data_IF_137105834775
#
_entry.id   IF_137105834775
#
_cell.length_a   1.000
_cell.length_b   1.000
_cell.length_c   1.000
_cell.angle_alpha   90.00
_cell.angle_beta   90.00
_cell.angle_gamma   90.00
#
_symmetry.space_group_name_H-M   'P 1'
#
loop_
_entity.id
_entity.type
_entity.pdbx_description
1 polymer ?
#
# COMPACT_ATOMS: atom_id res chain seq x y z
N UNK A 1 6.37 4.26 3.13
CA UNK A 1 5.77 4.91 2.71
C UNK A 1 4.08 5.43 2.30
N UNK A 2 3.42 4.90 2.93
CA UNK A 2 1.97 5.14 2.97
C UNK A 2 2.07 6.43 4.38
N UNK A 3 2.42 6.13 4.94
CA UNK A 3 2.25 7.52 5.90
C UNK A 3 2.63 8.69 5.26
N UNK A 4 3.07 8.78 4.72
CA UNK A 4 3.12 10.26 3.49
C UNK A 4 1.44 10.64 2.69
N UNK A 5 1.26 9.13 2.28
CA UNK A 5 -0.36 9.57 2.21
C UNK A 5 -1.27 9.75 3.01
N UNK A 6 -1.40 8.78 4.42
CA UNK A 6 -2.01 8.39 5.21
C UNK A 6 -1.82 9.65 6.78
N UNK A 7 -0.41 10.38 6.75
CA UNK A 7 -0.75 11.58 7.86
C UNK A 7 -1.21 12.69 7.37
N UNK A 8 -1.13 13.30 5.84
CA UNK A 8 -1.87 13.69 5.35
C UNK A 8 -3.33 13.45 5.75
N UNK A 9 -3.91 12.80 4.68
CA UNK A 9 -5.17 12.87 4.72
C UNK A 9 -5.93 12.75 6.14
N UNK A 10 -5.32 11.75 7.06
CA UNK A 10 -6.45 11.68 8.05
C UNK A 10 -6.72 13.08 9.23
N UNK A 11 -5.23 13.55 9.27
CA UNK A 11 -5.42 15.16 9.92
C UNK A 11 -6.41 16.00 8.42
N UNK A 12 -6.63 15.84 7.71
CA UNK A 12 -7.29 16.59 6.51
C UNK A 12 -8.55 16.62 7.07
N UNK A 13 -8.96 15.08 7.23
CA UNK A 13 -10.28 14.87 7.37
C UNK A 13 -10.89 15.25 9.06
N UNK A 14 -9.78 14.97 10.05
CA UNK A 14 -9.84 15.44 11.51
C UNK A 14 -10.29 16.91 11.50
N UNK A 15 -9.64 17.90 10.53
CA UNK A 15 -9.85 18.94 10.76
C UNK A 15 -11.07 19.62 10.04
N UNK A 16 -11.62 18.98 8.95
CA UNK A 16 -13.08 19.26 8.20
C UNK A 16 -13.95 18.97 9.58
N UNK A 17 -14.30 17.52 9.82
CA UNK A 17 -14.87 16.59 10.70
C UNK A 17 -14.74 17.72 12.09
N UNK A 18 -13.63 18.43 12.47
CA UNK A 18 -13.84 18.96 13.27
C UNK A 18 -14.55 20.34 13.45
N UNK A 19 -14.68 21.17 12.45
CA UNK A 19 -15.36 22.46 11.53
C UNK A 19 -16.71 21.88 11.65
N UNK A 20 -17.07 20.55 11.30
CA UNK A 20 -18.64 20.20 11.39
C UNK A 20 -19.05 19.59 12.42
N UNK A 21 -18.32 19.76 13.62
CA UNK A 21 -18.43 19.32 14.54
C UNK A 21 -19.20 17.89 14.76
N UNK A 22 -18.51 16.72 13.40
CA UNK A 22 -19.18 15.43 13.21
C UNK A 22 -17.56 14.20 13.59
N UNK A 23 -18.00 13.56 13.37
CA UNK A 23 -16.98 12.25 13.92
C UNK A 23 -17.20 11.45 12.54
N UNK A 24 -15.74 10.22 12.49
CA UNK A 24 -15.95 9.23 11.85
C UNK A 24 -14.86 7.70 12.69
N UNK A 25 -15.96 6.67 12.61
CA UNK A 25 -15.16 5.57 12.85
C UNK A 25 -14.80 4.86 11.57
N UNK A 26 -13.16 5.03 11.75
CA UNK A 26 -12.10 4.66 10.46
C UNK A 26 -12.30 3.36 10.98
N UNK A 27 -12.49 2.26 9.90
CA UNK A 27 -12.38 0.44 9.70
C UNK A 27 -11.43 0.32 8.40
N UNK A 28 -10.55 -0.77 8.42
CA UNK A 28 -10.14 -0.98 7.59
C UNK A 28 -9.32 -2.66 8.22
N UNK A 29 -9.69 -3.15 6.91
CA UNK A 29 -8.34 -4.81 7.33
C UNK A 29 -6.95 -4.57 6.74
N UNK A 30 -6.35 -5.03 7.30
CA UNK A 30 -4.71 -5.36 6.60
C UNK A 30 -4.19 -6.61 6.89
N UNK A 31 -2.79 -6.73 6.29
CA UNK A 31 -1.93 -8.03 6.14
C UNK A 31 -1.51 -7.16 6.37
N UNK A 32 -0.48 -6.48 6.35
CA UNK A 32 0.62 -5.84 6.42
C UNK A 32 0.78 -4.15 6.50
N UNK A 33 1.34 -2.79 6.08
CA UNK A 33 1.75 -1.64 6.44
C UNK A 33 0.82 -0.52 6.76
N UNK A 34 -0.52 -0.71 5.57
CA UNK A 34 -1.90 -0.35 6.06
C UNK A 34 -2.41 0.17 7.19
N UNK A 35 -2.63 -1.15 7.85
CA UNK A 35 -2.88 -0.64 9.81
C UNK A 35 -1.88 0.32 10.14
N UNK A 36 -0.80 -0.08 10.33
CA UNK A 36 0.28 0.76 10.87
C UNK A 36 0.50 1.84 10.85
N UNK A 37 0.15 2.62 9.49
CA UNK A 37 0.28 3.87 8.87
C UNK A 37 -1.70 4.52 9.02
N UNK A 38 -2.36 3.70 8.85
CA UNK A 38 -3.94 4.44 9.52
C UNK A 38 -3.98 4.93 10.96
N UNK A 39 -3.05 3.83 12.26
CA UNK A 39 -3.56 3.64 13.11
C UNK A 39 -2.44 4.91 13.63
N UNK A 40 -1.22 4.95 13.82
CA UNK A 40 -0.44 6.19 13.76
C UNK A 40 -0.86 7.51 13.25
N UNK A 41 -1.89 7.60 11.75
CA UNK A 41 -2.14 8.99 11.43
C UNK A 41 -3.31 9.24 11.93
N UNK A 42 -4.07 8.24 12.58
CA UNK A 42 -5.10 8.67 13.46
C UNK A 42 -4.97 8.81 14.86
N UNK A 43 -4.17 8.15 15.49
CA UNK A 43 -3.61 8.53 17.14
C UNK A 43 -3.45 10.07 17.48
N UNK A 44 -4.62 10.06 18.86
CA UNK A 44 -4.31 11.78 19.01
C UNK A 44 -5.47 12.25 18.08
N UNK A 45 -5.64 12.14 17.10
CA UNK A 45 -6.90 12.73 16.48
C UNK A 45 -8.34 12.63 17.71
N UNK A 46 -9.37 14.33 17.45
CA UNK A 46 -9.98 14.09 17.93
C UNK A 46 -11.29 13.74 17.74
N UNK A 47 -11.37 13.54 16.47
CA UNK A 47 -12.85 13.17 15.42
C UNK A 47 -13.13 12.35 14.76
N UNK A 48 -11.66 11.36 15.09
CA UNK A 48 -11.26 10.00 14.22
C UNK A 48 -11.40 8.66 15.23
N UNK A 49 -11.78 7.81 15.38
CA UNK A 49 -11.68 6.46 16.40
C UNK A 49 -11.18 5.93 15.18
N UNK A 50 -10.20 4.98 15.19
CA UNK A 50 -9.59 3.58 14.15
C UNK A 50 -9.26 2.57 14.65
N UNK A 51 -9.74 1.80 14.08
CA UNK A 51 -9.79 0.23 13.86
C UNK A 51 -9.65 -0.62 13.40
N UNK A 52 -8.11 -0.50 13.05
CA UNK A 52 -7.49 -2.12 12.38
C UNK A 52 -7.47 -3.00 12.60
N UNK A 53 -8.44 -3.78 11.59
CA UNK A 53 -8.59 -4.95 11.76
C UNK A 53 -7.66 -6.21 11.21
N UNK A 54 -6.57 -7.07 11.72
CA UNK A 54 -5.49 -7.90 11.63
C UNK A 54 -5.80 -9.66 12.08
N UNK A 55 -5.86 -10.52 11.27
CA UNK A 55 -5.91 -12.15 11.32
C UNK A 55 -4.76 -12.32 12.17
N UNK A 56 -5.42 -12.44 13.67
CA UNK A 56 -4.03 -12.54 14.76
C UNK A 56 -3.16 -14.01 14.21
N UNK A 57 -2.14 -13.86 14.05
CA UNK A 57 -0.58 -14.80 13.88
C UNK A 57 -0.54 -15.34 12.40
N UNK A 58 -1.26 -14.28 11.74
CA UNK A 58 -0.78 -14.09 10.36
C UNK A 58 -0.40 -12.90 9.56
N UNK A 59 -0.15 -11.73 10.81
CA UNK A 59 1.07 -10.56 10.41
C UNK A 59 2.10 -10.87 10.75
N UNK A 60 3.21 -9.92 10.57
CA UNK A 60 4.39 -10.33 11.01
C UNK A 60 4.32 -9.59 12.39
N UNK A 61 5.06 -9.72 13.72
CA UNK A 61 4.90 -9.42 14.68
C UNK A 61 5.27 -7.89 15.06
N UNK A 62 6.59 -7.75 14.10
CA UNK A 62 6.85 -6.02 13.96
C UNK A 62 5.47 -5.29 13.37
N UNK A 63 4.71 -5.38 12.67
CA UNK A 63 3.32 -5.11 12.20
C UNK A 63 2.43 -4.61 13.26
N UNK A 64 2.29 -5.96 13.79
CA UNK A 64 0.99 -6.08 14.99
C UNK A 64 2.02 -5.20 16.00
N UNK A 65 3.02 -4.90 16.31
CA UNK A 65 3.62 -4.49 17.77
C UNK A 65 3.06 -2.78 16.89
N UNK A 66 3.51 -2.49 15.72
CA UNK A 66 3.51 -0.81 15.31
C UNK A 66 1.97 -0.88 15.61
N UNK A 67 1.03 -1.29 15.92
CA UNK A 67 -0.55 -0.77 15.92
C UNK A 67 -0.71 -1.03 17.53
N UNK A 68 -0.61 -2.22 18.28
CA UNK A 68 -0.90 -2.56 19.33
C UNK A 68 -0.23 -2.07 20.39
N UNK A 69 0.93 -0.84 20.55
CA UNK A 69 1.90 -0.25 21.26
C UNK A 69 2.03 1.15 21.39
N UNK A 70 0.69 1.37 20.18
CA UNK A 70 0.66 3.05 20.02
C UNK A 70 0.02 3.70 21.54
N UNK A 71 -0.50 2.84 22.36
CA UNK A 71 -1.24 3.69 23.24
C UNK A 71 -2.42 4.75 23.49
N UNK A 72 -2.54 5.45 21.97
CA UNK A 72 -3.70 6.47 21.66
C UNK A 72 -5.02 5.86 22.34
N UNK A 73 -5.63 6.49 22.60
CA UNK A 73 -6.99 6.31 23.23
C UNK A 73 -8.28 6.02 22.07
N UNK A 74 -7.98 6.38 20.90
CA UNK A 74 -9.16 7.03 19.85
C UNK A 74 -8.72 5.38 18.48
N UNK A 75 -7.36 4.42 18.70
CA UNK A 75 -6.89 3.53 18.45
C UNK A 75 -7.34 2.26 18.86
N UNK A 76 -8.01 1.36 18.63
CA UNK A 76 -8.64 -0.14 19.03
C UNK A 76 -7.94 -0.74 17.80
N UNK A 77 -6.62 -1.53 17.90
CA UNK A 77 -6.25 -2.44 16.99
C UNK A 77 -7.37 -3.69 17.43
N UNK A 78 -7.62 -4.63 16.30
CA UNK A 78 -8.41 -5.85 16.47
C UNK A 78 -7.54 -6.85 15.77
N UNK A 79 -6.77 -7.68 16.63
CA UNK A 79 -6.45 -9.32 16.42
C UNK A 79 -7.57 -10.42 16.24
N UNK A 80 -8.19 -10.41 15.33
CA UNK A 80 -9.00 -11.59 14.74
C UNK A 80 -8.77 -13.17 14.88
N UNK A 81 -9.31 -14.28 15.47
CA UNK A 81 -8.91 -15.45 15.32
C UNK A 81 -10.30 -16.31 14.62
N UNK A 82 -9.45 -16.71 13.67
CA UNK A 82 -10.13 -18.16 13.28
C UNK A 82 -10.38 -17.47 11.61
N UNK A 83 -9.62 -16.74 11.28
CA UNK A 83 -9.80 -16.20 9.45
C UNK A 83 -9.07 -17.19 9.04
N UNK A 84 -9.92 -18.14 8.23
CA UNK A 84 -9.14 -19.59 7.64
C UNK A 84 -8.72 -18.85 6.51
N UNK A 85 -9.24 -17.93 5.90
CA UNK A 85 -8.78 -17.28 4.54
C UNK A 85 -7.90 -15.67 4.80
N UNK A 86 -7.76 -15.66 6.04
CA UNK A 86 -6.58 -14.42 6.56
C UNK A 86 -7.60 -13.16 6.41
N UNK A 87 -6.66 -12.10 5.60
CA UNK A 87 -7.53 -10.48 4.78
C UNK A 87 -8.70 -10.99 4.71
N UNK A 88 -9.15 -11.88 3.72
CA UNK A 88 -10.11 -11.86 3.04
C UNK A 88 -11.57 -12.21 3.82
N UNK A 89 -11.29 -13.00 4.79
CA UNK A 89 -11.92 -12.60 5.80
C UNK A 89 -12.41 -11.76 6.23
N UNK A 90 -11.66 -10.49 6.84
CA UNK A 90 -11.77 -9.28 7.34
C UNK A 90 -12.53 -8.16 6.33
N UNK A 91 -12.40 -8.44 4.63
CA UNK A 91 -12.72 -7.48 3.77
C UNK A 91 -14.21 -8.11 3.86
N UNK A 92 -14.37 -9.13 3.79
CA UNK A 92 -16.04 -9.56 3.52
C UNK A 92 -16.73 -9.59 5.05
N UNK A 93 -16.11 -8.70 6.20
CA UNK A 93 -16.97 -7.87 7.39
C UNK A 93 -16.87 -6.96 6.89
N UNK A 94 -15.54 -6.38 6.79
CA UNK A 94 -15.57 -4.73 6.01
C UNK A 94 -16.42 -4.15 5.36
N UNK A 95 -17.01 -5.22 4.24
CA UNK A 95 -18.08 -4.99 2.63
C UNK A 95 -19.39 -4.77 3.84
N UNK A 96 -19.77 -6.27 4.34
CA UNK A 96 -20.89 -6.35 4.78
C UNK A 96 -21.65 -5.01 5.54
N UNK A 97 -20.28 -4.40 7.03
CA UNK A 97 -20.93 -3.34 7.26
C UNK A 97 -21.00 -2.20 6.79
N UNK A 98 -20.34 -2.09 5.17
CA UNK A 98 -20.63 -0.64 4.47
C UNK A 98 -21.50 -1.26 3.16
N UNK A 99 -22.25 -2.35 3.20
CA UNK A 99 -22.88 -2.56 2.45
C UNK A 99 -24.27 -2.20 2.96
N UNK A 100 -24.57 -2.54 4.35
CA UNK A 100 -25.66 -1.40 4.99
C UNK A 100 -25.52 -0.12 5.63
N UNK A 101 -26.26 0.64 4.60
CA UNK A 101 -26.34 2.26 4.90
C UNK A 101 -26.95 2.87 5.91
N UNK A 102 -27.11 2.27 6.52
CA UNK A 102 -28.04 2.87 7.55
C UNK A 102 -27.34 2.46 9.01
N UNK A 103 -26.55 0.80 8.74
CA UNK A 103 -25.69 0.35 9.53
C UNK A 103 -24.69 1.67 9.60
N UNK A 104 -23.68 1.67 8.35
CA UNK A 104 -22.63 2.63 8.23
C UNK A 104 -22.43 4.19 8.51
N UNK A 105 -24.25 4.97 8.36
CA UNK A 105 -24.85 5.95 8.95
C UNK A 105 -24.76 6.00 10.41
N UNK A 106 -25.18 5.29 10.84
CA UNK A 106 -25.27 5.35 12.53
C UNK A 106 -24.28 4.84 13.29
N UNK A 107 -23.00 4.21 12.64
CA UNK A 107 -21.82 4.58 13.64
C UNK A 107 -20.76 5.18 12.55
N UNK A 108 -21.21 5.81 11.75
CA UNK A 108 -20.53 6.68 11.01
C UNK A 108 -19.30 6.32 10.14
N UNK A 109 -18.86 5.08 9.75
CA UNK A 109 -18.03 4.49 9.24
C UNK A 109 -17.40 4.80 8.01
N UNK A 110 -16.01 4.82 7.92
CA UNK A 110 -15.32 5.71 6.76
C UNK A 110 -14.37 4.81 6.19
N UNK A 111 -13.23 4.64 5.97
CA UNK A 111 -12.35 4.20 5.36
C UNK A 111 -11.06 4.84 4.58
N UNK A 112 -9.90 4.67 4.69
CA UNK A 112 -8.63 5.29 4.27
C UNK A 112 -8.01 4.35 3.49
N UNK A 113 -8.78 3.22 2.92
CA UNK A 113 -8.58 2.05 1.94
C UNK A 113 -7.56 2.80 0.63
N UNK A 114 -6.71 2.16 0.27
CA UNK A 114 -6.07 2.63 -1.40
C UNK A 114 -7.41 3.07 -2.43
N UNK A 115 -8.59 2.94 -2.30
CA UNK A 115 -9.10 3.80 -3.33
C UNK A 115 -9.44 4.85 -2.68
N UNK A 116 -8.74 5.98 -2.05
CA UNK A 116 -9.38 7.11 -1.27
C UNK A 116 -8.29 7.93 -2.26
N UNK A 117 -8.95 9.17 -3.06
CA UNK A 117 -8.27 9.73 -3.85
C UNK A 117 -7.24 10.59 -3.29
N UNK A 118 -7.66 11.26 -2.26
CA UNK A 118 -6.94 11.85 -1.27
C UNK A 118 -5.02 10.87 -1.05
N UNK A 119 -5.33 9.68 -0.98
CA UNK A 119 -3.55 9.18 -0.78
C UNK A 119 -3.28 9.22 -2.02
N UNK A 120 -3.68 8.89 -3.16
CA UNK A 120 -3.20 9.06 -4.53
C UNK A 120 -2.51 10.24 -5.15
N UNK A 121 -3.20 11.65 -4.57
CA UNK A 121 -2.79 12.45 -4.80
C UNK A 121 -1.47 12.99 -3.89
N UNK A 122 -1.42 12.50 -2.85
CA UNK A 122 -0.58 12.88 -2.14
C UNK A 122 0.55 12.20 -2.53
N UNK A 123 0.67 11.12 -2.71
CA UNK A 123 1.74 10.43 -3.37
C UNK A 123 2.34 10.53 -4.34
N UNK A 124 1.62 11.85 -5.71
CA UNK A 124 2.43 12.61 -6.53
C UNK A 124 3.21 13.87 -6.14
N UNK A 125 2.96 13.71 -4.92
CA UNK A 125 4.14 15.10 -4.08
C UNK A 125 5.41 14.75 -3.99
N UNK A 126 5.98 13.02 -3.70
CA UNK A 126 7.20 13.55 -3.02
C UNK A 126 7.76 12.55 -4.88
N UNK A 127 7.06 12.57 -5.92
CA UNK A 127 7.97 13.01 -7.87
C UNK A 127 8.19 14.05 -7.50
N UNK A 128 7.59 15.05 -7.41
CA UNK A 128 7.50 16.25 -7.33
C UNK A 128 9.42 16.60 -6.99
N UNK A 129 9.30 16.21 -5.27
CA UNK A 129 10.55 16.58 -4.73
C UNK A 129 11.63 15.67 -5.48
N UNK A 130 11.31 14.84 -4.98
CA UNK A 130 12.59 13.57 -5.67
C UNK A 130 13.27 14.62 -7.00
N UNK A 131 12.40 14.48 -8.38
CA UNK A 131 12.48 15.48 -9.96
C UNK A 131 13.85 16.27 -9.08
N UNK A 132 13.04 17.14 -8.50
CA UNK A 132 13.75 18.82 -8.36
C UNK A 132 14.84 18.86 -7.32
N UNK A 133 15.25 17.68 -6.76
CA UNK A 133 16.07 17.06 -6.46
C UNK A 133 17.43 16.58 -7.10
N UNK A 134 17.13 16.25 -8.27
CA UNK A 134 18.16 15.02 -8.75
C UNK A 134 18.24 15.61 -10.20
N UNK A 135 17.62 16.16 -11.26
CA UNK A 135 17.62 17.06 -12.05
C UNK A 135 18.86 17.78 -12.13
N UNK A 136 19.77 17.94 -13.19
CA UNK A 136 20.60 18.64 -13.33
C UNK A 136 19.91 20.10 -14.04
N UNK A 137 19.31 19.74 -15.13
CA UNK A 137 18.21 20.65 -15.77
C UNK A 137 16.96 20.71 -16.28
N UNK A 138 15.95 21.88 -15.96
CA UNK A 138 14.73 21.56 -16.25
C UNK A 138 14.39 21.39 -17.68
N UNK A 139 13.80 19.85 -17.50
CA UNK A 139 13.12 19.61 -18.75
C UNK A 139 13.76 17.54 -18.81
N UNK A 140 15.15 17.63 -18.70
CA UNK A 140 15.48 16.26 -18.20
C UNK A 140 14.62 15.13 -17.62
N UNK A 141 14.63 14.26 -18.20
CA UNK A 141 14.05 12.96 -17.86
C UNK A 141 14.46 12.44 -17.01
N UNK A 142 13.38 12.08 -15.85
CA UNK A 142 14.07 11.16 -14.07
C UNK A 142 12.92 9.52 -14.54
N UNK A 143 13.55 9.13 -14.66
CA UNK A 143 13.31 7.09 -14.14
C UNK A 143 12.83 7.01 -12.31
N UNK A 144 11.58 6.45 -12.72
CA UNK A 144 10.95 6.23 -11.23
C UNK A 144 11.12 4.86 -11.22
N UNK A 145 11.61 3.43 -10.62
CA UNK A 145 11.28 2.28 -10.33
C UNK A 145 10.30 1.97 -9.22
N UNK A 146 9.44 1.58 -9.59
CA UNK A 146 8.38 1.20 -8.12
C UNK A 146 7.94 0.00 -8.17
N UNK A 147 7.93 -0.40 -6.67
CA UNK A 147 7.69 -1.99 -6.77
C UNK A 147 6.34 -1.37 -6.41
N UNK A 148 5.36 -2.16 -7.94
CA UNK A 148 4.21 -2.06 -7.55
C UNK A 148 3.39 -3.49 -6.97
N UNK A 149 2.24 -3.05 -6.11
CA UNK A 149 1.07 -3.92 -6.33
C UNK A 149 -0.39 -3.04 -6.76
N UNK A 150 -0.84 -3.00 -5.78
CA UNK A 150 -2.26 -1.71 -5.74
C UNK A 150 -2.30 -0.57 -6.87
N UNK A 151 -0.94 -0.59 -7.31
CA UNK A 151 -0.71 0.54 -8.40
C UNK A 151 -1.31 1.99 -7.77
N UNK A 152 -1.30 2.12 -6.21
CA UNK A 152 -2.09 3.66 -6.21
C UNK A 152 -0.49 4.53 -5.91
N UNK A 153 0.70 4.09 -5.82
CA UNK A 153 2.09 5.28 -6.07
C UNK A 153 2.04 5.27 -7.52
N UNK A 154 2.50 4.22 -8.52
CA UNK A 154 2.65 4.66 -9.70
C UNK A 154 1.36 5.40 -10.20
N UNK A 155 -0.05 5.56 -9.83
CA UNK A 155 -1.19 6.73 -10.56
C UNK A 155 -0.82 7.45 -9.95
N UNK A 156 -0.36 8.27 -8.95
CA UNK A 156 0.33 9.35 -8.43
C UNK A 156 0.98 9.96 -8.90
N UNK A 157 2.49 8.84 -9.60
CA UNK A 157 3.57 9.59 -10.16
C UNK A 157 2.53 9.83 -12.09
N UNK A 158 1.56 8.93 -12.46
CA UNK A 158 1.31 9.45 -13.46
C UNK A 158 0.00 10.79 -13.08
N UNK A 159 -0.21 10.85 -12.54
CA UNK A 159 -0.49 12.46 -11.96
C UNK A 159 0.26 13.54 -12.42
N UNK A 160 1.17 13.31 -11.59
CA UNK A 160 2.22 14.24 -11.60
C UNK A 160 2.80 14.09 -13.27
N UNK A 161 2.77 13.09 -13.56
CA UNK A 161 3.31 12.97 -15.57
C UNK A 161 2.30 13.93 -15.86
N UNK A 162 1.07 13.81 -16.05
CA UNK A 162 -0.01 14.51 -16.40
C UNK A 162 0.12 16.01 -16.13
N UNK A 163 0.68 16.49 -14.88
CA UNK A 163 0.81 17.77 -14.82
C UNK A 163 1.79 18.60 -15.43
N UNK A 164 2.41 17.72 -15.70
CA UNK A 164 3.74 18.14 -17.17
C UNK A 164 5.29 17.92 -16.44
N UNK A 165 5.70 17.12 -15.46
CA UNK A 165 6.35 16.34 -14.49
C UNK A 165 7.20 15.09 -15.89
N UNK A 166 8.48 15.77 -16.59
CA UNK A 166 8.68 14.87 -17.43
C UNK A 166 9.41 13.44 -16.63
N UNK A 167 8.37 12.51 -16.39
CA UNK A 167 8.77 11.25 -15.62
C UNK A 167 8.49 9.98 -16.33
N UNK A 168 9.43 9.21 -16.02
CA UNK A 168 8.87 7.63 -16.95
C UNK A 168 8.52 6.73 -15.40
N UNK A 169 8.28 5.91 -15.96
CA UNK A 169 8.33 4.21 -15.13
C UNK A 169 8.84 3.16 -15.38
N UNK A 170 9.64 2.72 -14.54
CA UNK A 170 9.66 1.16 -14.46
C UNK A 170 8.96 0.18 -13.38
N UNK A 171 7.54 -0.30 -13.60
CA UNK A 171 6.64 -1.12 -12.95
C UNK A 171 7.61 -2.34 -12.92
N UNK A 172 8.02 -2.60 -11.59
CA UNK A 172 8.89 -3.87 -11.20
C UNK A 172 7.25 -4.45 -10.33
N UNK A 173 7.09 -5.78 -10.80
CA UNK A 173 6.71 -6.31 -9.97
C UNK A 173 7.14 -7.90 -9.62
N UNK A 174 6.46 -8.78 -8.38
CA UNK A 174 6.78 -9.39 -7.76
C UNK A 174 6.65 -10.90 -8.88
N UNK A 175 6.41 -12.09 -8.30
CA UNK A 175 6.10 -13.08 -9.10
C UNK A 175 4.28 -12.95 -9.49
N UNK A 176 3.70 -12.12 -8.54
CA UNK A 176 2.40 -11.52 -8.73
C UNK A 176 2.19 -10.64 -9.68
N UNK A 177 2.69 -10.67 -11.27
CA UNK A 177 3.30 -10.31 -12.34
C UNK A 177 1.77 -9.79 -13.30
N UNK A 178 0.99 -9.26 -12.66
CA UNK A 178 -0.76 -8.96 -13.43
C UNK A 178 -0.36 -7.31 -14.50
N UNK A 179 0.50 -6.76 -13.07
CA UNK A 179 1.39 -5.05 -14.06
C UNK A 179 1.67 -5.32 -14.78
N UNK A 180 2.99 -6.28 -14.73
CA UNK A 180 3.88 -6.68 -16.39
C UNK A 180 3.07 -6.89 -17.39
N UNK A 181 2.23 -8.09 -17.16
CA UNK A 181 1.46 -8.65 -18.50
C UNK A 181 0.74 -7.57 -18.70
N UNK A 182 0.18 -6.65 -18.54
CA UNK A 182 -0.82 -5.68 -18.47
C UNK A 182 0.01 -4.67 -19.93
N UNK A 183 1.23 -3.96 -19.18
CA UNK A 183 2.55 -3.30 -19.97
C UNK A 183 2.94 -3.84 -21.18
N UNK A 184 3.07 -4.88 -21.03
CA UNK A 184 4.14 -5.55 -21.89
C UNK A 184 3.25 -6.52 -22.86
N UNK A 185 2.08 -7.17 -22.70
CA UNK A 185 0.99 -7.78 -23.64
C UNK A 185 -0.15 -7.05 -23.73
N UNK A 186 -0.30 -5.94 -23.29
CA UNK A 186 -1.74 -5.42 -23.52
C UNK A 186 -2.98 -6.32 -22.27
N UNK A 187 -2.91 -7.49 -21.57
CA UNK A 187 -3.36 -8.46 -21.04
C UNK A 187 -3.88 -8.43 -19.55
N UNK A 188 -5.26 -7.66 -19.25
CA UNK A 188 -5.10 -8.04 -17.98
C UNK A 188 -6.13 -9.26 -17.03
N UNK A 189 -5.20 -10.27 -16.91
CA UNK A 189 -5.59 -11.65 -16.32
C UNK A 189 -5.82 -11.60 -14.75
N UNK A 190 -7.06 -12.09 -14.15
CA UNK A 190 -7.11 -12.56 -13.01
C UNK A 190 -6.19 -13.99 -12.65
N UNK A 191 -5.18 -14.23 -12.22
CA UNK A 191 -4.52 -15.13 -11.81
C UNK A 191 -4.61 -15.28 -10.72
N UNK A 192 -4.55 -16.47 -9.80
CA UNK A 192 -4.33 -17.10 -8.42
C UNK A 192 -3.16 -16.57 -7.91
N UNK A 193 -2.92 -16.11 -6.33
CA UNK A 193 -2.41 -15.05 -5.59
C UNK A 193 -1.13 -16.01 -5.36
N UNK A 194 0.30 -15.54 -5.68
CA UNK A 194 1.61 -16.63 -5.14
C UNK A 194 2.34 -15.84 -3.97
N UNK A 195 2.63 -16.12 -2.80
CA UNK A 195 3.34 -15.70 -1.55
C UNK A 195 4.68 -15.78 -2.12
N UNK A 196 4.91 -14.41 -1.74
CA UNK A 196 6.79 -13.89 -2.28
C UNK A 196 7.13 -12.84 -0.69
N UNK A 197 8.31 -13.12 -1.16
CA UNK A 197 9.45 -12.20 0.15
C UNK A 197 8.77 -11.02 0.32
N UNK A 198 7.73 -9.66 -0.56
CA UNK A 198 7.46 -8.43 -0.96
C UNK A 198 6.26 -8.63 -0.97
N UNK A 199 5.88 -9.01 0.23
CA UNK A 199 4.17 -9.59 0.38
C UNK A 199 3.13 -8.25 0.44
N UNK A 200 3.58 -6.94 0.46
CA UNK A 200 2.91 -5.98 -0.21
C UNK A 200 2.29 -5.72 -0.77
N UNK A 201 2.67 -5.88 -2.27
CA UNK A 201 2.89 -5.62 -3.62
C UNK A 201 2.71 -7.58 -3.79
N UNK A 202 1.56 -8.46 -3.26
CA UNK A 202 0.97 -9.66 -3.36
C UNK A 202 0.17 -9.27 -3.92
N UNK A 203 -0.48 -8.46 -5.03
CA UNK A 203 -1.76 -8.22 -5.62
C UNK A 203 -2.19 -9.06 -6.89
N UNK A 204 -2.83 -9.39 -6.97
CA UNK A 204 -3.64 -10.35 -8.14
C UNK A 204 -4.78 -9.11 -8.53
N UNK A 205 -5.37 -8.51 -8.62
CA UNK A 205 -6.20 -6.71 -9.26
C UNK A 205 -5.73 -5.57 -8.67
N UNK A 206 -4.37 -4.98 -9.10
CA UNK A 206 -4.27 -3.61 -8.92
C UNK A 206 -5.23 -2.75 -9.49
N UNK A 207 -6.42 -2.28 -8.27
CA UNK A 207 -7.37 -1.73 -7.83
C UNK A 207 -6.89 -0.07 -8.46
N UNK A 208 -5.79 0.53 -8.43
CA UNK A 208 -5.60 2.04 -9.03
C UNK A 208 -4.97 1.92 -10.53
N UNK A 209 -5.00 0.70 -11.02
CA UNK A 209 -4.65 0.71 -12.57
C UNK A 209 -5.81 1.19 -12.88
N UNK A 210 -7.38 0.98 -12.50
CA UNK A 210 -8.63 1.66 -13.27
C UNK A 210 -8.47 3.16 -13.40
N UNK A 211 -7.99 3.74 -12.68
CA UNK A 211 -7.10 5.50 -12.57
C UNK A 211 -6.42 5.89 -13.79
N UNK A 212 -5.53 4.97 -13.70
CA UNK A 212 -4.10 5.15 -14.65
C UNK A 212 -4.65 4.82 -16.26
N UNK A 213 -5.67 3.88 -16.54
CA UNK A 213 -6.64 3.67 -17.33
C UNK A 213 -7.00 4.50 -17.99
N UNK A 214 -8.15 5.38 -16.73
CA UNK A 214 -8.96 6.65 -17.36
C UNK A 214 -7.72 7.65 -17.86
N UNK A 215 -6.55 8.13 -16.74
CA UNK A 215 -6.08 9.24 -17.56
C UNK A 215 -5.10 8.83 -18.87
N UNK A 216 -5.14 7.26 -19.25
CA UNK A 216 -4.28 7.01 -20.66
C UNK A 216 -5.55 6.80 -21.95
N UNK A 217 -6.75 6.48 -21.38
CA UNK A 217 -7.83 6.65 -22.76
C UNK A 217 -8.40 7.90 -22.68
N UNK A 218 -8.01 8.84 -22.85
CA UNK A 218 -8.77 9.99 -23.18
C UNK A 218 -9.60 10.94 -22.35
N UNK A 219 -9.14 10.14 -20.93
CA UNK A 219 -10.34 10.40 -19.57
C UNK A 219 -12.00 10.23 -19.99
N UNK A 220 -12.09 8.60 -20.89
CA UNK A 220 -13.15 7.79 -21.26
C UNK A 220 -13.47 7.16 -20.29
N UNK A 221 -14.75 7.28 -19.49
CA UNK A 221 -14.94 6.30 -18.38
C UNK A 221 -15.62 4.89 -18.94
N UNK A 222 -16.14 4.79 -20.36
CA UNK A 222 -16.93 3.89 -20.69
C UNK A 222 -15.85 2.50 -20.94
N UNK A 223 -14.32 3.19 -21.43
CA UNK A 223 -13.04 1.94 -21.40
C UNK A 223 -13.37 1.51 -20.06
N UNK A 224 -12.96 2.18 -18.99
CA UNK A 224 -12.74 1.77 -18.06
C UNK A 224 -14.07 0.77 -17.35
N UNK A 225 -15.21 1.63 -17.60
CA UNK A 225 -16.74 0.50 -17.56
C UNK A 225 -16.56 -1.15 -17.92
N UNK A 226 -16.48 -0.68 -19.15
CA UNK A 226 -16.46 -1.93 -20.03
C UNK A 226 -15.31 -2.91 -19.90
N UNK A 227 -14.29 -2.69 -19.51
CA UNK A 227 -12.87 -3.14 -18.95
C UNK A 227 -13.02 -3.81 -17.44
N UNK A 228 -13.61 -2.79 -16.31
CA UNK A 228 -14.13 -3.48 -15.14
C UNK A 228 -15.17 -4.71 -15.71
N UNK A 229 -16.32 -4.32 -16.27
CA UNK A 229 -17.44 -5.67 -16.63
C UNK A 229 -16.84 -6.87 -16.80
N UNK A 230 -16.02 -6.56 -17.94
CA UNK A 230 -15.36 -7.92 -18.93
C UNK A 230 -14.14 -8.83 -17.98
N UNK A 231 -13.37 -8.00 -17.08
CA UNK A 231 -12.53 -8.47 -15.73
C UNK A 231 -13.80 -9.45 -15.03
N UNK A 232 -14.76 -8.57 -14.46
CA UNK A 232 -15.63 -9.45 -13.75
C UNK A 232 -16.25 -10.55 -14.46
N UNK A 233 -16.53 -10.43 -15.47
CA UNK A 233 -17.66 -11.10 -16.21
C UNK A 233 -16.78 -12.95 -16.18
N UNK A 234 -15.20 -12.68 -17.09
CA UNK A 234 -14.53 -13.43 -18.21
C UNK A 234 -13.35 -13.66 -17.06
N UNK A 235 -13.06 -13.46 -16.12
CA UNK A 235 -11.75 -13.05 -15.20
C UNK A 235 -10.89 -12.60 -15.84
N UNK A 236 -10.78 -11.71 -17.60
CA UNK A 236 -9.45 -11.42 -18.27
C UNK A 236 -9.66 -10.53 -19.16
N UNK A 237 -9.44 -9.25 -19.65
CA UNK A 237 -9.70 -7.93 -20.63
C UNK A 237 -8.68 -8.33 -21.70
N UNK A 238 -7.91 -8.19 -22.64
CA UNK A 238 -7.28 -7.61 -23.73
C UNK A 238 -7.46 -6.66 -24.15
N UNK A 239 -6.37 -5.75 -24.01
CA UNK A 239 -6.69 -4.26 -24.72
C UNK A 239 -6.19 -4.23 -26.25
N UNK A 240 -6.58 -3.49 -27.10
CA UNK A 240 -6.70 -3.17 -28.58
C UNK A 240 -4.96 -2.77 -28.40
N UNK A 241 -4.26 -2.81 -28.95
CA UNK A 241 -2.73 -2.56 -30.57
C UNK A 241 -2.78 -0.83 -29.65
N UNK A 242 -3.99 0.06 -29.74
CA UNK A 242 -3.93 1.49 -29.82
C UNK A 242 -3.39 1.69 -28.58
N UNK A 243 -4.93 1.17 -27.29
CA UNK A 243 -4.93 1.41 -26.11
C UNK A 243 -4.19 1.23 -25.35
N UNK A 244 -2.90 -0.16 -25.98
CA UNK A 244 -2.00 -1.23 -25.36
C UNK A 244 -0.89 0.28 -25.07
N UNK A 245 -0.37 0.55 -26.78
CA UNK A 245 0.59 1.74 -26.77
C UNK A 245 0.80 3.02 -25.94
N UNK A 246 -0.79 3.03 -25.78
CA UNK A 246 -0.98 4.03 -24.79
C UNK A 246 -1.09 4.08 -23.57
N UNK A 247 -1.05 3.04 -23.13
CA UNK A 247 -0.85 2.66 -21.77
C UNK A 247 0.56 2.57 -21.34
N UNK A 248 1.44 1.62 -22.50
CA UNK A 248 2.89 1.54 -22.32
C UNK A 248 4.12 2.57 -22.52
N UNK A 249 3.32 3.84 -23.33
CA UNK A 249 4.05 5.22 -23.02
C UNK A 249 4.74 5.97 -22.08
N UNK A 250 6.22 5.87 -21.96
CA UNK A 250 7.10 6.33 -20.94
C UNK A 250 7.30 4.83 -19.54
N UNK A 251 6.47 3.98 -19.73
CA UNK A 251 6.42 3.30 -18.68
C UNK A 251 6.93 1.36 -19.33
N UNK A 252 8.04 1.27 -18.82
CA UNK A 252 8.32 -0.08 -18.73
C UNK A 252 7.97 -1.03 -18.10
N UNK A 253 7.71 -2.23 -17.97
CA UNK A 253 7.87 -3.11 -17.24
C UNK A 253 8.18 -4.98 -16.77
N UNK A 254 8.47 -5.14 -15.31
CA UNK A 254 9.59 -6.42 -15.39
C UNK A 254 8.51 -7.03 -13.81
N UNK A 255 9.15 -8.46 -13.55
CA UNK A 255 9.02 -9.17 -13.19
C UNK A 255 10.64 -9.62 -12.19
N UNK A 256 10.60 -9.70 -10.76
CA UNK A 256 11.32 -9.90 -9.80
C UNK A 256 11.04 -11.28 -9.00
N UNK A 257 12.06 -11.97 -9.28
CA UNK A 257 11.79 -13.79 -8.56
C UNK A 257 11.91 -12.87 -6.75
N UNK A 258 11.74 -14.21 -5.95
CA UNK A 258 12.57 -13.53 -4.80
C UNK A 258 14.11 -14.20 -4.59
N UNK A 259 14.48 -15.35 -5.36
CA UNK A 259 15.79 -15.45 -5.66
C UNK A 259 16.64 -14.22 -5.75
N UNK A 260 15.94 -13.46 -7.14
CA UNK A 260 16.49 -12.21 -7.36
C UNK A 260 15.94 -11.21 -6.40
N UNK A 261 15.05 -11.16 -5.24
CA UNK A 261 14.87 -9.84 -4.12
C UNK A 261 15.93 -10.67 -3.36
N UNK A 262 16.43 -11.49 -3.35
CA UNK A 262 17.81 -12.00 -2.11
C UNK A 262 19.01 -11.39 -2.52
N UNK A 263 19.02 -11.82 -3.46
CA UNK A 263 20.74 -11.59 -4.23
C UNK A 263 20.57 -10.28 -4.16
N UNK A 264 19.70 -9.01 -4.62
CA UNK A 264 19.65 -7.74 -5.13
C UNK A 264 20.03 -7.22 -3.78
N UNK A 265 19.55 -7.77 -2.56
CA UNK A 265 19.03 -7.07 -0.84
C UNK A 265 21.00 -7.24 -0.47
N UNK A 266 21.72 -8.48 -0.67
CA UNK A 266 22.58 -9.23 -0.68
C UNK A 266 23.88 -8.00 -1.32
N UNK A 267 24.05 -8.02 -2.39
CA UNK A 267 24.46 -7.54 -3.33
C UNK A 267 24.70 -5.88 -3.54
N UNK A 268 23.50 -5.47 -3.12
CA UNK A 268 23.87 -3.85 -2.46
C UNK A 268 24.33 -3.66 -1.10
N UNK A 269 23.80 -4.41 -0.29
CA UNK A 269 24.30 -4.32 1.03
C UNK A 269 25.93 -4.86 0.78
N UNK A 270 26.72 -5.77 0.20
CA UNK A 270 27.69 -6.36 0.25
C UNK A 270 28.82 -5.14 -0.40
N UNK A 271 28.59 -4.30 -1.46
CA UNK A 271 28.71 -3.06 -1.93
C UNK A 271 28.49 -1.56 -1.70
N UNK A 272 28.12 -1.16 -0.82
CA UNK A 272 27.05 -0.05 -0.42
C UNK A 272 27.12 0.05 0.77
N UNK A 273 27.18 -0.92 1.96
CA UNK A 273 26.73 -1.18 3.52
C UNK A 273 24.98 -0.59 3.58
N UNK A 274 24.26 -0.31 2.30
CA UNK A 274 22.99 -0.02 2.33
C UNK A 274 21.68 -0.76 2.47
N UNK A 275 21.49 -1.40 3.58
CA UNK A 275 20.29 -2.06 3.40
C UNK A 275 18.76 -2.18 3.32
N UNK A 276 18.86 -2.73 1.92
CA UNK A 276 17.62 -2.60 1.55
C UNK A 276 16.47 -3.48 2.48
N UNK A 277 15.19 -3.25 2.12
CA UNK A 277 13.88 -3.65 2.22
C UNK A 277 13.78 -4.62 0.98
N UNK A 278 12.82 -6.08 1.29
CA UNK A 278 12.29 -6.78 0.23
C UNK A 278 11.57 -5.87 -0.82
N UNK A 279 10.66 -5.16 -0.56
CA UNK A 279 9.89 -3.88 -1.81
C UNK A 279 11.88 -3.40 -2.63
N UNK A 280 11.71 -2.43 -1.65
CA UNK A 280 13.16 -1.66 -2.49
C UNK A 280 14.18 -2.37 -3.28
N UNK A 281 14.54 -3.93 -2.73
CA UNK A 281 14.69 -4.50 -3.48
C UNK A 281 14.30 -5.08 -4.99
N UNK A 282 13.26 -5.45 -5.03
CA UNK A 282 12.38 -5.61 -6.04
C UNK A 282 12.69 -4.24 -6.84
N UNK A 283 12.30 -2.97 -6.94
CA UNK A 283 13.00 -1.78 -7.47
C UNK A 283 14.17 -1.59 -8.03
N UNK A 284 14.83 -1.78 -7.15
CA UNK A 284 16.49 -1.98 -7.60
C UNK A 284 16.73 -2.93 -8.96
N UNK A 285 16.21 -4.44 -8.42
CA UNK A 285 16.36 -5.64 -9.20
C UNK A 285 15.81 -5.12 -10.75
N UNK A 286 14.55 -4.39 -10.55
CA UNK A 286 13.87 -4.00 -11.74
C UNK A 286 14.56 -3.01 -12.36
N UNK A 287 15.27 -2.39 -12.11
CA UNK A 287 15.47 -1.11 -12.45
C UNK A 287 16.74 -1.46 -13.22
N UNK A 288 17.97 -2.19 -12.61
CA UNK A 288 18.37 -3.29 -13.57
C UNK A 288 18.49 -4.02 -15.01
N UNK A 289 17.54 -4.64 -14.45
CA UNK A 289 16.78 -5.45 -15.78
C UNK A 289 16.58 -4.72 -16.84
N UNK A 290 15.74 -3.38 -17.00
CA UNK A 290 15.03 -2.66 -17.51
C UNK A 290 16.25 -1.79 -17.78
N UNK A 291 17.54 -1.50 -17.63
CA UNK A 291 18.36 -0.72 -18.12
C UNK A 291 18.68 -0.94 -19.72
N UNK A 292 18.85 -1.94 -20.38
CA UNK A 292 19.13 -1.75 -21.47
C UNK A 292 17.36 -1.58 -22.23
N UNK A 293 16.60 -1.66 -21.82
CA UNK A 293 15.22 -0.82 -22.12
C UNK A 293 15.01 0.55 -22.20
N UNK A 294 16.28 1.25 -22.18
CA UNK A 294 15.91 2.95 -21.80
C UNK A 294 16.65 3.25 -22.83
N UNK A 295 15.97 3.89 -23.77
CA UNK A 295 17.03 4.47 -24.68
C UNK A 295 17.85 5.41 -24.73
N UNK A 296 18.23 6.15 -23.51
CA UNK A 296 19.17 6.97 -23.05
C UNK A 296 19.83 7.07 -21.44
N UNK A 297 21.03 7.17 -21.43
CA UNK A 297 21.78 7.31 -20.52
C UNK A 297 20.81 8.27 -19.00
N UNK A 298 19.81 7.44 -18.69
CA UNK A 298 18.96 8.81 -17.99
C UNK A 298 18.67 7.93 -16.09
N UNK A 299 18.21 9.32 -15.45
CA UNK A 299 19.23 8.77 -13.73
C UNK A 299 17.61 8.02 -13.38
N UNK A 300 17.78 7.00 -12.54
CA UNK A 300 16.83 6.14 -12.17
C UNK A 300 16.84 6.49 -10.40
N UNK A 301 15.53 6.55 -9.91
CA UNK A 301 15.03 6.61 -8.79
C UNK A 301 14.67 5.28 -8.57
N UNK A 302 15.26 4.20 -7.44
CA UNK A 302 14.11 2.69 -7.17
C UNK A 302 13.58 3.38 -5.75
N UNK A 303 12.44 2.98 -5.68
CA UNK A 303 11.44 3.90 -4.76
C UNK A 303 11.76 2.65 -3.31
N UNK A 304 12.46 2.90 -2.10
CA UNK A 304 12.23 1.52 -1.24
C UNK A 304 10.98 2.22 -0.58
N UNK A 305 10.29 1.35 -0.03
CA UNK A 305 8.91 1.52 0.17
C UNK A 305 8.76 1.47 1.84
N UNK A 306 9.40 0.46 2.33
CA UNK A 306 9.61 0.26 3.66
C UNK A 306 10.93 0.26 4.12
N UNK A 307 10.97 0.37 5.60
CA UNK A 307 12.13 -0.22 6.30
C UNK A 307 12.70 -1.30 6.19
N UNK A 308 13.75 -2.11 6.16
CA UNK A 308 14.54 -3.37 6.28
C UNK A 308 14.01 -3.85 7.47
N UNK A 309 13.88 -3.47 8.52
CA UNK A 309 13.73 -3.42 10.22
C UNK A 309 11.69 -4.05 10.10
N UNK A 310 11.02 -3.98 9.12
CA UNK A 310 9.70 -4.74 9.29
C UNK A 310 9.71 -6.09 8.32
N UNK A 311 11.28 -7.14 7.85
CA UNK A 311 11.38 -7.74 7.44
C UNK A 311 12.66 -8.80 7.90
N UNK A 312 12.38 -8.70 9.00
CA UNK A 312 13.86 -9.29 10.04
C UNK A 312 14.05 -10.37 9.23
N UNK A 313 13.47 -11.73 9.20
CA UNK A 313 13.32 -12.85 8.66
C UNK A 313 13.84 -13.06 7.16
N UNK A 314 13.51 -11.69 6.22
CA UNK A 314 13.65 -11.67 5.02
C UNK A 314 15.81 -11.22 4.83
N UNK A 315 16.08 -10.50 5.69
CA UNK A 315 17.31 -10.04 6.17
C UNK A 315 18.30 -11.34 6.16
N UNK A 316 17.61 -11.91 7.69
CA UNK A 316 18.36 -13.66 7.80
C UNK A 316 18.11 -14.22 6.50
N UNK A 317 17.52 -14.39 6.01
CA UNK A 317 17.58 -14.94 4.51
C UNK A 317 18.56 -14.53 2.80
N UNK A 318 18.78 -13.22 2.82
CA UNK A 318 19.70 -12.34 1.84
C UNK A 318 21.33 -12.45 2.72
N UNK A 319 21.00 -12.11 4.11
CA UNK A 319 22.43 -12.01 4.22
C UNK A 319 23.31 -13.15 4.97
N UNK A 320 22.13 -14.16 5.15
CA UNK A 320 22.88 -15.67 5.76
C UNK A 320 22.88 -15.37 7.41
N UNK A 321 22.50 -16.50 8.02
CA UNK A 321 22.02 -16.99 9.41
C UNK A 321 23.03 -17.08 10.06
N UNK A 322 24.48 -16.74 10.03
CA UNK A 322 25.53 -16.73 10.98
C UNK A 322 25.82 -15.33 11.14
N UNK A 323 25.49 -14.31 10.44
CA UNK A 323 25.62 -12.82 10.85
C UNK A 323 24.86 -12.48 11.56
N UNK A 324 25.66 -12.06 12.76
CA UNK A 324 24.54 -10.67 13.63
C UNK A 324 23.96 -9.72 12.58
N UNK A 325 22.16 -9.65 12.79
CA UNK A 325 21.96 -8.65 11.84
C UNK A 325 22.82 -7.20 11.95
N UNK A 326 22.75 -6.21 10.99
CA UNK A 326 23.27 -5.16 10.69
C UNK A 326 22.53 -3.87 11.67
N UNK A 327 23.03 -3.12 11.88
CA UNK A 327 22.07 -2.19 12.83
C UNK A 327 21.20 -1.47 12.07
N UNK A 328 21.47 -1.29 10.71
CA UNK A 328 20.11 -0.98 9.89
C UNK A 328 18.69 -1.60 9.71
N UNK A 329 19.30 -3.23 10.23
CA UNK A 329 17.80 -4.15 10.67
C UNK A 329 17.36 -3.88 11.42
N UNK A 330 17.44 -3.06 12.42
CA UNK A 330 16.65 -2.57 13.42
C UNK A 330 16.16 -1.50 12.99
N UNK A 331 15.56 -1.19 14.22
CA UNK A 331 14.40 0.81 14.27
C UNK A 331 14.14 0.83 15.55
N UNK A 332 14.79 2.12 16.32
CA UNK A 332 14.60 2.29 17.59
C UNK A 332 13.23 2.49 17.86
N UNK A 333 12.47 2.70 17.48
CA UNK A 333 10.48 2.62 17.54
C UNK A 333 10.07 1.21 17.84
N UNK A 334 11.05 0.32 17.15
CA UNK A 334 9.99 -1.30 16.97
C UNK A 334 10.87 -1.76 18.21
N UNK A 335 12.01 -1.48 18.10
CA UNK A 335 12.90 -2.54 19.51
C UNK A 335 12.14 -2.18 20.82
N UNK A 336 11.93 -0.14 21.00
CA UNK A 336 11.05 0.17 22.26
C UNK A 336 9.47 -0.68 22.25
N UNK A 337 8.65 -0.53 20.54
CA UNK A 337 8.01 -1.26 20.95
C UNK A 337 7.69 -3.04 21.23
N UNK A 338 8.78 -3.37 20.99
CA UNK A 338 8.68 -5.38 21.75
C UNK A 338 8.73 -5.39 23.36
N UNK A 339 9.34 -3.42 23.97
CA UNK A 339 9.21 -3.95 25.43
C UNK A 339 7.36 -3.60 26.03
N UNK A 340 6.98 -2.43 24.84
CA UNK A 340 5.73 -1.79 25.46
C UNK A 340 4.77 -2.82 25.63
N UNK A 341 3.34 -2.36 26.47
CA UNK A 341 1.83 -2.64 26.61
C UNK A 341 1.73 -3.02 25.62
N UNK A 342 1.07 -4.28 25.07
CA UNK A 342 0.15 -4.46 24.11
C UNK A 342 -1.29 -4.24 24.72
N UNK A 343 -2.32 -2.84 24.07
CA UNK A 343 -3.62 -2.40 23.66
C UNK A 343 -3.76 -2.81 22.49
N UNK A 344 -5.22 -4.13 22.85
CA UNK A 344 -5.84 -4.80 21.37
C UNK A 344 -7.01 -5.05 21.75
N UNK A 345 -7.82 -4.99 21.26
CA UNK A 345 -9.13 -5.67 21.43
C UNK A 345 -8.57 -7.20 20.53
N UNK A 346 -9.12 -8.36 21.52
CA UNK A 346 -9.12 -10.01 20.81
C UNK A 346 -10.47 -10.28 20.57
N UNK A 347 -11.07 -11.12 19.14
CA UNK A 347 -12.11 -11.62 18.69
C UNK A 347 -12.18 -12.47 18.34
N UNK A 348 -13.21 -13.61 17.96
CA UNK A 348 -13.24 -14.66 16.61
C UNK A 348 -13.76 -14.30 15.78
N UNK A 349 -13.32 -14.57 14.65
CA UNK A 349 -14.46 -14.14 13.28
C UNK A 349 -15.59 -14.08 13.06
N UNK A 350 -16.50 -15.03 13.83
CA UNK A 350 -17.61 -15.30 13.56
C UNK A 350 -18.94 -14.29 14.79
N UNK A 351 -17.57 -13.61 15.14
CA UNK A 351 -18.40 -12.33 16.14
C UNK A 351 -17.94 -11.13 15.68
N UNK A 352 -17.00 -11.00 15.39
CA UNK A 352 -16.39 -10.16 14.60
C UNK A 352 -17.58 -8.72 14.47
N UNK A 353 -18.41 -9.43 13.63
CA UNK A 353 -19.26 -7.95 12.83
C UNK A 353 -20.19 -7.43 14.01
N UNK A 354 -20.88 -8.31 15.24
CA UNK A 354 -21.43 -8.11 15.66
C UNK A 354 -20.61 -7.33 17.32
N UNK A 355 -19.63 -7.84 17.49
CA UNK A 355 -18.85 -6.78 18.41
C UNK A 355 -18.20 -5.72 17.89
N UNK A 356 -17.69 -5.93 16.96
CA UNK A 356 -17.15 -3.88 16.18
C UNK A 356 -18.88 -2.77 16.30
N UNK A 357 -19.63 -3.73 16.37
CA UNK A 357 -20.91 -2.90 16.30
C UNK A 357 -21.23 -2.28 17.39
N UNK A 358 -21.23 -3.10 18.54
CA UNK A 358 -20.67 -2.54 20.08
C UNK A 358 -20.28 -1.98 20.71
N UNK A 359 -18.95 -2.01 20.48
CA UNK A 359 -17.42 -1.31 20.77
C UNK A 359 -17.50 0.01 19.84
N UNK A 360 -17.75 0.26 18.58
CA UNK A 360 -17.82 1.52 17.79
C UNK A 360 -19.02 2.64 18.20
N UNK A 361 -20.04 2.12 18.94
CA UNK A 361 -21.19 2.34 19.69
C UNK A 361 -21.14 3.46 20.56
N UNK A 362 -20.59 2.08 21.85
CA UNK A 362 -20.07 2.69 22.98
C UNK A 362 -19.32 3.73 22.83
N UNK A 363 -17.98 3.27 22.06
CA UNK A 363 -16.63 4.80 21.30
C UNK A 363 -17.57 6.08 21.23
N UNK A 364 -18.60 6.11 20.36
CA UNK A 364 -19.16 7.25 19.97
C UNK A 364 -19.76 7.76 20.55
N UNK A 365 -20.77 6.68 22.02
CA UNK A 365 -21.60 7.48 22.87
C UNK A 365 -20.48 8.36 24.21
N UNK A 366 -19.26 7.44 24.53
CA UNK A 366 -18.61 8.41 25.28
C UNK A 366 -17.74 9.61 24.85
N UNK A 367 -17.61 9.96 23.53
CA UNK A 367 -17.33 10.82 22.91
C UNK A 367 -18.12 11.87 23.34
N UNK A 368 -19.84 11.29 22.69
CA UNK A 368 -21.08 13.07 23.46
C UNK A 368 -20.73 13.12 24.89
N UNK A 369 -20.52 12.64 26.02
CA UNK A 369 -20.85 12.81 27.45
C UNK A 369 -19.44 13.46 27.54
N UNK A 370 -18.32 13.53 26.75
CA UNK A 370 -17.45 14.35 27.25
C UNK A 370 -17.33 15.67 26.86
N UNK A 371 -18.43 16.27 26.10
CA UNK A 371 -18.82 17.23 25.70
C UNK A 371 -19.66 18.30 26.32
#
# INVERSE_FOLDING_TARGET
FKDVAMGFLIRVMDYFLDRRNDQLSLILATTGDTGPAAAYAAAGRKRISCWPLFPAGMISKEQELQMTTIGAENVTPVGVRGCLEGGDDLDLVVARLFGDGRLTNRLKLSSVNSINIGRVLMQAVHYFYAYFRLIERFGDALIFSIPAGAFGNSCGGEIARAMGLPIQFICATNKNHTLHRIFSAGIFEKLPLQHSLSSAIDIVVPYNFWRFLYLRSDLDPEVVNRSMRELKDRGKVTFDVSLSHKLSRGVVSTSVTDEQTLVTMRDLYEQTGYLLDPHGAVAVAGAAQCRSMMAKPTPCVSVATAHPAKFPEVIKKALGSNHQLPEAAFHPSLEEAKHADVKMMTCNYEELEKRLVEEIEASLQGQQSDK
#
